data_IF_200149334476
#
_entry.id   IF_200149334476
#
_cell.length_a   1.000
_cell.length_b   1.000
_cell.length_c   1.000
_cell.angle_alpha   90.00
_cell.angle_beta   90.00
_cell.angle_gamma   90.00
#
_symmetry.space_group_name_H-M   'P 1'
#
loop_
_entity.id
_entity.type
_entity.pdbx_description
1 polymer ?
#
# COMPACT_ATOMS: atom_id res chain seq x y z
N UNK A 1 3.93 -29.64 -7.83
CA UNK A 1 3.57 -28.88 -9.03
C UNK A 1 4.20 -27.57 -8.77
N UNK A 2 5.20 -26.97 -9.38
CA UNK A 2 5.72 -25.52 -8.82
C UNK A 2 5.01 -24.48 -9.89
N UNK A 3 3.93 -23.69 -9.08
CA UNK A 3 3.21 -22.90 -9.33
C UNK A 3 3.94 -21.71 -10.16
N UNK A 4 3.30 -21.01 -11.42
CA UNK A 4 4.56 -20.71 -12.56
C UNK A 4 4.66 -18.84 -11.81
N UNK A 5 5.42 -18.54 -12.25
CA UNK A 5 6.05 -16.85 -11.48
C UNK A 5 4.70 -16.54 -11.78
N UNK A 6 3.83 -16.44 -13.30
CA UNK A 6 2.95 -15.49 -13.45
C UNK A 6 1.34 -15.57 -12.84
N UNK A 7 1.41 -16.84 -12.02
CA UNK A 7 0.36 -17.67 -11.48
C UNK A 7 0.33 -16.52 -10.20
N UNK A 8 1.47 -16.05 -9.56
CA UNK A 8 1.87 -15.11 -8.31
C UNK A 8 1.22 -13.98 -8.25
N UNK A 9 0.70 -13.13 -9.63
CA UNK A 9 0.30 -11.96 -9.44
C UNK A 9 -1.01 -11.62 -10.04
N UNK A 10 -1.92 -12.21 -9.33
CA UNK A 10 -2.91 -12.11 -9.62
C UNK A 10 -3.90 -11.44 -8.24
N UNK A 11 -4.98 -10.57 -7.74
CA UNK A 11 -5.56 -10.82 -6.37
C UNK A 11 -5.69 -12.33 -5.85
N UNK A 12 -6.06 -13.24 -6.43
CA UNK A 12 -5.89 -14.50 -5.53
C UNK A 12 -4.38 -14.77 -5.54
N UNK A 13 -3.93 -14.88 -6.34
CA UNK A 13 -2.20 -15.33 -6.26
C UNK A 13 -1.63 -14.56 -4.94
N UNK A 14 -1.60 -13.37 -4.85
CA UNK A 14 -1.01 -12.71 -3.82
C UNK A 14 -2.07 -12.86 -2.54
N UNK A 15 -3.33 -13.30 -2.33
CA UNK A 15 -4.04 -13.57 -1.00
C UNK A 15 -3.09 -15.17 -0.70
N UNK A 16 -2.74 -16.01 -1.80
CA UNK A 16 -2.21 -17.43 -1.04
C UNK A 16 -0.91 -17.31 -1.04
N UNK A 17 0.09 -16.68 -1.50
CA UNK A 17 1.10 -16.11 -0.91
C UNK A 17 1.17 -15.69 0.96
N UNK A 18 -0.02 -14.90 0.87
CA UNK A 18 -0.17 -14.50 2.18
C UNK A 18 -0.50 -15.25 2.83
N UNK A 19 -1.36 -16.24 3.09
CA UNK A 19 -2.14 -17.14 3.41
C UNK A 19 -0.71 -18.49 3.84
N UNK A 20 0.22 -18.63 3.01
CA UNK A 20 1.09 -19.01 3.08
C UNK A 20 2.66 -18.87 3.65
N UNK A 21 2.26 -17.55 3.60
CA UNK A 21 3.47 -16.37 5.00
C UNK A 21 4.76 -16.84 3.93
N UNK A 22 4.45 -16.24 2.56
CA UNK A 22 5.94 -15.95 1.73
C UNK A 22 5.94 -14.79 1.51
N UNK A 23 5.83 -13.77 2.19
CA UNK A 23 5.72 -12.41 2.13
C UNK A 23 6.94 -11.97 2.20
N UNK A 24 8.56 -12.54 1.71
CA UNK A 24 9.86 -12.25 1.26
C UNK A 24 9.93 -10.44 1.07
N UNK A 25 8.79 -10.03 0.66
CA UNK A 25 8.65 -8.52 -0.15
C UNK A 25 8.29 -7.65 1.18
N UNK A 26 8.26 -7.90 2.44
CA UNK A 26 8.12 -7.11 3.44
C UNK A 26 8.99 -6.60 4.27
N UNK A 27 9.16 -5.40 4.11
CA UNK A 27 9.98 -4.38 5.05
C UNK A 27 9.76 -4.39 6.43
N UNK A 28 10.89 -5.21 7.36
CA UNK A 28 10.48 -5.01 8.53
C UNK A 28 10.93 -3.51 10.01
N UNK A 29 11.02 -2.96 8.79
CA UNK A 29 11.53 -1.28 9.31
C UNK A 29 11.14 -0.66 8.15
N UNK A 30 11.08 0.86 8.75
CA UNK A 30 10.66 2.02 7.90
C UNK A 30 11.75 2.09 6.72
N UNK A 31 11.17 2.48 5.68
CA UNK A 31 12.10 2.20 4.30
C UNK A 31 13.05 3.61 4.84
N UNK A 32 14.47 3.47 4.45
CA UNK A 32 15.24 4.79 4.15
C UNK A 32 14.95 5.76 4.06
N UNK A 33 14.41 5.36 1.94
CA UNK A 33 14.47 6.57 1.60
C UNK A 33 12.92 7.32 1.57
N UNK A 34 11.88 7.18 2.33
CA UNK A 34 10.82 7.78 2.48
C UNK A 34 11.41 8.68 4.61
N UNK A 35 12.04 8.26 4.82
CA UNK A 35 12.39 8.84 5.90
C UNK A 35 13.54 10.51 5.71
N UNK A 36 14.34 9.83 4.17
CA UNK A 36 15.03 10.95 3.95
C UNK A 36 14.49 11.91 2.79
N UNK A 37 13.41 11.52 1.99
CA UNK A 37 12.64 12.62 0.97
C UNK A 37 11.32 12.53 1.63
N UNK A 38 10.60 12.08 2.46
CA UNK A 38 9.74 12.71 2.57
C UNK A 38 9.12 14.17 2.90
N UNK A 39 10.21 15.24 3.54
CA UNK A 39 9.82 16.62 3.33
C UNK A 39 9.84 16.86 2.11
N UNK A 40 11.10 16.36 1.34
CA UNK A 40 10.95 16.88 -0.57
C UNK A 40 9.54 16.52 -1.39
N UNK A 41 9.09 15.43 -0.88
CA UNK A 41 7.74 14.55 -1.40
C UNK A 41 6.33 15.58 -0.81
N UNK A 42 6.74 15.76 0.08
CA UNK A 42 5.74 16.72 1.08
C UNK A 42 5.88 18.34 0.74
N UNK A 43 6.85 18.77 0.06
CA UNK A 43 6.93 20.71 0.31
C UNK A 43 7.31 20.99 1.65
N UNK A 44 7.69 19.98 2.99
CA UNK A 44 7.61 20.34 3.89
C UNK A 44 6.21 20.47 4.84
N UNK A 45 5.31 20.32 4.01
CA UNK A 45 4.22 20.93 4.63
C UNK A 45 3.64 19.50 5.03
N UNK A 46 3.00 19.59 6.39
CA UNK A 46 1.96 19.07 7.31
C UNK A 46 0.66 18.52 7.26
N UNK A 47 0.10 17.69 7.58
CA UNK A 47 -1.39 17.33 7.48
C UNK A 47 -1.86 17.18 5.93
N UNK A 48 -0.87 16.52 5.11
CA UNK A 48 -1.04 16.16 3.65
C UNK A 48 -1.65 14.88 3.85
N UNK A 49 -2.38 14.54 2.80
CA UNK A 49 -3.57 12.94 2.57
C UNK A 49 -2.10 12.47 1.53
N UNK A 50 -1.31 11.24 2.11
CA UNK A 50 -0.52 10.54 1.07
C UNK A 50 -1.55 8.61 1.01
N UNK A 51 -0.83 8.38 -0.46
CA UNK A 51 -1.36 7.04 -0.72
C UNK A 51 -0.67 6.33 -0.70
N UNK A 52 -0.85 4.95 -0.12
CA UNK A 52 0.41 3.87 -0.48
C UNK A 52 -0.19 2.78 -0.95
N UNK A 53 -0.39 2.80 -2.29
CA UNK A 53 -0.97 1.46 -3.53
C UNK A 53 -0.34 0.49 -3.39
N UNK A 54 -1.01 -0.90 -2.97
CA UNK A 54 -0.17 -2.40 -2.37
C UNK A 54 0.22 -2.19 -1.87
N UNK A 55 -0.22 -1.67 -0.38
CA UNK A 55 0.46 -1.10 0.79
C UNK A 55 1.38 -2.76 1.08
N UNK A 56 0.58 -3.40 1.37
CA UNK A 56 0.62 -4.59 2.21
C UNK A 56 0.71 -4.71 3.92
N UNK A 57 1.44 -4.43 4.54
CA UNK A 57 1.54 -4.24 5.46
C UNK A 57 3.00 -3.14 6.20
N UNK A 58 2.74 -2.35 4.91
CA UNK A 58 4.21 -1.68 5.52
C UNK A 58 4.21 -0.68 6.43
N UNK A 59 5.61 -0.34 7.27
CA UNK A 59 5.92 -0.11 7.86
C UNK A 59 5.67 1.54 7.79
N UNK A 60 6.09 1.93 6.73
CA UNK A 60 5.78 3.61 6.42
C UNK A 60 4.67 4.10 6.65
N UNK A 61 3.81 3.32 6.39
CA UNK A 61 2.32 3.79 6.59
C UNK A 61 2.14 4.93 8.68
N UNK A 62 2.97 3.97 9.23
CA UNK A 62 2.09 4.52 11.03
C UNK A 62 3.51 5.91 11.08
N UNK A 63 4.64 5.57 10.13
CA UNK A 63 5.75 6.40 10.12
C UNK A 63 5.68 7.93 10.15
N UNK A 64 4.37 8.09 8.82
CA UNK A 64 4.14 8.87 7.64
C UNK A 64 2.59 9.48 8.83
N UNK A 65 2.23 9.02 9.39
CA UNK A 65 1.05 9.46 10.56
C UNK A 65 1.38 10.02 11.77
N UNK A 66 2.73 9.26 12.37
CA UNK A 66 3.17 9.81 13.03
C UNK A 66 4.01 11.11 12.89
N UNK A 67 4.65 11.80 11.33
CA UNK A 67 4.95 12.56 10.64
C UNK A 67 3.83 14.06 10.68
N UNK A 68 2.96 13.22 11.00
CA UNK A 68 1.32 14.60 11.10
C UNK A 68 0.45 14.18 9.87
N UNK A 69 0.84 13.29 8.95
CA UNK A 69 -0.18 13.18 7.76
C UNK A 69 -1.11 12.64 7.76
N UNK A 70 -2.00 12.45 6.85
CA UNK A 70 -3.44 11.28 6.78
C UNK A 70 -2.83 10.64 5.98
N UNK A 71 -2.58 8.88 6.31
CA UNK A 71 -2.19 8.31 5.27
C UNK A 71 -3.39 6.88 4.85
N UNK A 72 -3.61 6.78 3.43
CA UNK A 72 -4.17 6.00 3.26
C UNK A 72 -3.37 4.87 2.39
N UNK A 73 -3.47 3.56 2.78
CA UNK A 73 -3.09 2.27 1.97
C UNK A 73 -3.95 1.82 1.53
N UNK A 74 -3.87 0.67 0.47
CA UNK A 74 -4.77 0.12 0.14
C UNK A 74 -4.09 -1.55 -0.37
N UNK A 75 -4.46 -2.51 -0.08
CA UNK A 75 -4.10 -3.55 -0.72
C UNK A 75 -5.79 -4.22 -0.88
N UNK A 76 -5.48 -5.38 -1.74
CA UNK A 76 -6.53 -6.56 -2.06
C UNK A 76 -6.65 -8.05 -0.77
N UNK A 77 -5.34 -7.89 -0.08
CA UNK A 77 -5.59 -8.91 1.15
C UNK A 77 -5.48 -8.61 2.07
N UNK A 78 -6.99 -9.10 2.55
CA UNK A 78 -7.67 -8.72 3.83
C UNK A 78 -6.54 -9.15 5.17
N UNK A 79 -6.05 -10.34 4.54
CA UNK A 79 -4.77 -10.82 6.07
C UNK A 79 -3.66 -9.26 5.99
N UNK A 80 -3.31 -8.70 5.23
CA UNK A 80 -2.43 -7.24 5.17
C UNK A 80 -2.69 -6.63 5.97
N UNK A 81 -4.21 -6.32 5.60
CA UNK A 81 -4.80 -5.26 7.04
C UNK A 81 -5.11 -5.51 8.20
N UNK A 82 -5.31 -6.63 8.74
CA UNK A 82 -5.52 -7.26 9.90
C UNK A 82 -3.82 -7.51 10.71
N UNK A 83 -3.11 -8.05 9.80
CA UNK A 83 -1.53 -8.07 10.32
C UNK A 83 -1.05 -7.27 10.65
N UNK A 84 -1.45 -5.66 9.55
CA UNK A 84 -0.31 -4.57 9.34
C UNK A 84 -0.94 -3.96 11.41
N UNK A 85 -2.44 -3.68 11.58
CA UNK A 85 -3.05 -2.84 12.42
C UNK A 85 -2.52 -3.90 13.80
N UNK A 86 -2.38 -5.18 13.77
CA UNK A 86 -2.70 -6.17 15.19
C UNK A 86 -0.83 -5.73 15.28
N UNK A 87 0.13 -5.84 14.49
CA UNK A 87 1.58 -5.76 14.64
C UNK A 87 2.02 -4.41 14.95
N UNK A 88 1.40 -3.35 14.68
CA UNK A 88 1.51 -2.24 14.97
C UNK A 88 0.76 -1.93 16.62
N UNK A 89 -0.09 -2.57 17.02
CA UNK A 89 -0.68 -2.45 18.10
C UNK A 89 -1.96 -1.17 17.88
N UNK A 90 -2.01 -0.74 16.87
CA UNK A 90 -3.22 0.33 16.18
C UNK A 90 -4.44 0.02 16.96
N UNK A 91 -5.65 0.41 17.52
CA UNK A 91 -6.87 0.00 17.43
C UNK A 91 -7.32 0.42 16.38
N UNK A 92 -8.51 -0.09 16.12
CA UNK A 92 -9.41 0.42 14.70
C UNK A 92 -10.32 -0.05 14.67
N UNK A 93 -11.13 0.35 13.79
CA UNK A 93 -12.76 -0.02 13.09
C UNK A 93 -12.75 -1.14 12.15
N UNK A 94 -13.81 -1.67 11.63
CA UNK A 94 -13.94 -1.71 10.23
C UNK A 94 -15.23 -1.36 9.76
N UNK A 95 -15.33 -1.27 8.39
CA UNK A 95 -16.73 -1.01 7.56
C UNK A 95 -16.58 -1.27 6.26
N UNK A 96 -17.46 -1.37 5.90
CA UNK A 96 -17.77 -1.20 4.25
C UNK A 96 -17.68 -0.41 3.23
N UNK A 97 -17.03 -0.55 2.41
CA UNK A 97 -17.11 0.50 1.34
C UNK A 97 -17.95 0.71 0.71
N UNK A 98 -18.85 1.78 0.44
CA UNK A 98 -19.83 1.71 -0.43
C UNK A 98 -19.68 1.90 -2.27
N UNK A 99 -20.16 1.31 -2.56
CA UNK A 99 -20.13 1.07 -4.33
C UNK A 99 -18.99 -0.36 -4.62
N UNK A 100 -18.65 -0.51 -3.21
CA UNK A 100 -17.18 -1.63 -3.91
C UNK A 100 -18.27 -3.35 -2.96
N UNK A 101 -18.67 -4.32 -4.01
CA UNK A 101 -18.61 -4.99 -3.52
C UNK A 101 -17.70 -6.17 -2.73
N UNK A 102 -18.11 -6.58 -1.26
CA UNK A 102 -17.16 -7.24 -0.79
C UNK A 102 -16.26 -6.36 0.12
N UNK A 103 -15.76 -4.93 -0.52
CA UNK A 103 -14.90 -3.99 -0.05
C UNK A 103 -14.99 -3.39 1.60
N UNK A 104 -13.57 -3.18 2.00
CA UNK A 104 -14.05 -2.98 3.86
C UNK A 104 -12.85 -2.02 4.11
N UNK A 105 -12.83 -0.83 4.88
CA UNK A 105 -12.23 0.07 5.11
C UNK A 105 -11.59 -0.20 6.96
N UNK A 106 -11.00 -0.49 7.17
CA UNK A 106 -10.04 -0.52 8.61
C UNK A 106 -9.47 0.82 8.89
N UNK A 107 -9.82 1.72 9.85
CA UNK A 107 -9.76 2.97 10.17
C UNK A 107 -9.03 2.62 11.51
N UNK A 108 -8.06 3.48 11.16
CA UNK A 108 -7.10 3.84 12.98
C UNK A 108 -8.54 4.53 13.85
N UNK A 109 -7.99 4.35 14.95
CA UNK A 109 -9.15 5.48 16.05
C UNK A 109 -9.24 6.91 15.79
N UNK A 110 -7.87 7.03 15.87
CA UNK A 110 -7.36 8.51 16.13
C UNK A 110 -7.63 8.97 14.24
N UNK A 111 -7.81 8.26 13.32
CA UNK A 111 -8.21 8.76 12.00
C UNK A 111 -7.69 8.80 11.02
N UNK A 112 -6.18 8.80 11.32
CA UNK A 112 -5.04 9.15 10.64
C UNK A 112 -4.51 8.15 9.87
N UNK A 113 -4.47 7.56 10.12
CA UNK A 113 -5.08 5.94 8.72
C UNK A 113 -6.30 5.25 8.41
N UNK A 114 -6.04 4.96 7.37
CA UNK A 114 -7.70 4.71 6.47
C UNK A 114 -6.23 3.29 5.53
N UNK A 115 -7.00 2.28 5.62
CA UNK A 115 -6.45 1.22 5.03
C UNK A 115 -7.54 0.48 4.44
N UNK A 116 -8.00 0.13 3.10
CA UNK A 116 -8.83 0.16 2.00
C UNK A 116 -8.49 -1.73 1.90
N UNK A 117 -9.17 -2.84 1.86
CA UNK A 117 -9.32 -3.82 0.97
C UNK A 117 -10.31 -3.98 0.21
N UNK A 118 -9.76 -3.82 -0.77
CA UNK A 118 -10.19 -4.19 -2.24
C UNK A 118 -9.02 -4.06 -3.56
N UNK A 119 -10.02 -4.39 -4.48
CA UNK A 119 -9.38 -4.12 -5.78
C UNK A 119 -8.77 -2.67 -6.02
N UNK A 120 -7.25 -2.68 -6.43
CA UNK A 120 -7.22 -1.47 -6.89
C UNK A 120 -8.18 -0.42 -8.19
N UNK A 121 -8.22 -1.39 -9.09
CA UNK A 121 -8.67 -1.25 -9.98
C UNK A 121 -10.18 -0.62 -10.12
N UNK A 122 -10.84 -0.88 -8.82
CA UNK A 122 -12.62 -0.39 -8.57
C UNK A 122 -12.49 0.73 -7.65
N UNK A 123 -11.29 1.24 -6.77
CA UNK A 123 -11.57 2.60 -6.44
C UNK A 123 -11.36 3.67 -7.50
N UNK A 124 -11.81 5.38 -7.15
CA UNK A 124 -12.06 6.64 -7.65
C UNK A 124 -11.77 7.26 -6.45
N UNK A 125 -12.13 8.94 -7.25
CA UNK A 125 -11.17 9.87 -6.31
C UNK A 125 -12.70 10.34 -5.25
N UNK A 126 -13.99 9.82 -5.87
CA UNK A 126 -15.28 9.75 -5.15
C UNK A 126 -15.53 8.82 -3.95
N UNK A 127 -14.49 7.31 -4.03
CA UNK A 127 -14.43 6.95 -3.08
C UNK A 127 -13.45 7.50 -1.78
N UNK A 128 -12.09 7.06 -2.68
CA UNK A 128 -11.11 7.24 -1.74
C UNK A 128 -10.27 9.03 -1.45
N UNK A 129 -11.02 9.08 -2.29
CA UNK A 129 -10.39 11.41 -2.30
C UNK A 129 -9.25 11.38 -3.35
N UNK A 130 -8.66 12.15 -2.79
CA UNK A 130 -7.42 12.59 -3.50
C UNK A 130 -6.59 12.87 -3.07
N UNK A 131 -5.07 12.82 -3.52
CA UNK A 131 -3.93 12.74 -2.64
C UNK A 131 -2.87 13.70 -2.75
N UNK A 132 -2.45 14.50 -1.92
CA UNK A 132 -1.43 15.19 -2.28
C UNK A 132 0.00 14.67 -2.66
N UNK A 133 0.27 13.95 -2.36
CA UNK A 133 1.17 12.48 -2.56
C UNK A 133 0.74 11.08 -2.27
N UNK A 134 1.52 10.44 -3.74
CA UNK A 134 1.69 8.58 -4.02
C UNK A 134 3.18 8.27 -3.24
N UNK A 135 3.42 7.59 -2.43
CA UNK A 135 4.31 7.26 -1.68
C UNK A 135 3.88 4.76 -2.23
N UNK A 136 4.64 4.96 -3.61
CA UNK A 136 4.20 3.69 -4.32
C UNK A 136 5.75 2.71 -4.02
N UNK A 137 5.57 2.23 -3.38
CA UNK A 137 6.78 0.95 -2.70
C UNK A 137 6.27 -0.10 -3.36
N UNK A 138 7.09 -0.15 -4.66
CA UNK A 138 6.58 -1.71 -5.18
C UNK A 138 5.34 -1.75 -5.99
N UNK A 139 4.45 -1.33 -5.95
CA UNK A 139 2.90 -1.22 -6.34
C UNK A 139 3.18 -1.54 -7.53
N UNK A 140 3.47 -0.77 -8.53
CA UNK A 140 3.55 -0.80 -10.04
C UNK A 140 4.66 -1.81 -10.32
N UNK A 141 5.59 -2.01 -9.61
CA UNK A 141 6.54 -3.61 -9.78
C UNK A 141 5.84 -4.71 -9.47
N UNK A 142 4.72 -5.10 -8.73
CA UNK A 142 4.31 -6.18 -8.58
C UNK A 142 3.34 -6.27 -9.68
N UNK A 143 2.72 -5.45 -10.91
CA UNK A 143 2.38 -6.09 -12.33
C UNK A 143 3.15 -6.51 -12.70
N UNK A 144 2.58 -7.71 -13.65
CA UNK A 144 3.54 -8.48 -14.19
C UNK A 144 3.59 -7.69 -15.67
N UNK A 145 2.61 -7.09 -16.20
CA UNK A 145 2.72 -7.10 -18.17
C UNK A 145 2.56 -5.48 -18.19
N UNK A 146 2.93 -4.62 -19.65
CA UNK A 146 2.75 -3.14 -19.62
C UNK A 146 1.73 -3.17 -19.71
N UNK A 147 0.82 -3.82 -20.01
CA UNK A 147 -0.47 -2.98 -20.64
C UNK A 147 -1.04 -3.01 -19.16
N UNK A 148 -1.14 -3.72 -18.28
CA UNK A 148 -1.53 -4.07 -17.02
C UNK A 148 -1.00 -2.85 -16.25
N UNK A 149 0.34 -2.21 -16.21
CA UNK A 149 1.37 -1.52 -15.49
C UNK A 149 1.12 0.33 -16.64
N UNK A 150 0.41 0.11 -17.76
CA UNK A 150 0.04 1.24 -18.28
C UNK A 150 -1.50 1.64 -17.22
N UNK A 151 -2.61 0.75 -17.40
CA UNK A 151 -3.56 0.59 -16.54
C UNK A 151 -4.11 0.96 -14.89
N UNK A 152 -2.21 0.57 -14.22
CA UNK A 152 -1.92 1.11 -12.82
C UNK A 152 -1.62 2.13 -13.00
N UNK A 153 -1.10 2.92 -13.72
CA UNK A 153 -0.68 3.99 -13.86
C UNK A 153 -2.02 5.32 -14.31
N UNK A 154 -2.84 4.91 -15.25
CA UNK A 154 -4.19 5.53 -15.56
C UNK A 154 -4.95 5.31 -14.41
N UNK A 155 -5.18 4.53 -13.54
CA UNK A 155 -5.83 4.14 -12.72
C UNK A 155 -5.68 5.30 -11.32
N UNK A 156 -4.29 5.32 -11.33
CA UNK A 156 -3.53 6.24 -10.45
C UNK A 156 -3.69 8.22 -10.23
N UNK A 157 -3.96 8.44 -11.79
CA UNK A 157 -3.52 9.64 -12.12
C UNK A 157 -5.12 10.35 -11.62
N UNK A 158 -6.42 10.03 -11.33
CA UNK A 158 -7.27 10.57 -10.93
C UNK A 158 -7.15 10.58 -9.37
N UNK A 159 -6.12 9.77 -8.68
CA UNK A 159 -6.23 9.77 -7.33
C UNK A 159 -5.34 11.13 -6.48
N UNK A 160 -4.51 11.49 -7.59
CA UNK A 160 -3.57 12.40 -7.51
C UNK A 160 -3.93 13.97 -7.77
N UNK A 161 -3.61 14.89 -7.18
CA UNK A 161 -3.76 16.32 -6.53
C UNK A 161 -3.36 16.80 -8.28
N UNK A 162 -3.56 18.18 -8.61
CA UNK A 162 -2.77 18.50 -9.71
C UNK A 162 -1.06 19.02 -9.29
N UNK A 163 -1.07 19.27 -8.16
CA UNK A 163 0.35 19.82 -7.65
C UNK A 163 1.15 18.76 -6.71
N UNK A 164 0.93 17.38 -6.99
CA UNK A 164 1.09 16.37 -5.90
C UNK A 164 2.32 15.62 -6.36
N UNK A 165 3.00 15.21 -5.57
CA UNK A 165 4.61 14.48 -5.97
C UNK A 165 4.30 12.93 -6.00
N UNK A 166 5.09 12.25 -6.76
CA UNK A 166 4.93 10.39 -6.88
C UNK A 166 6.15 10.12 -6.74
N UNK A 167 6.81 9.32 -5.95
CA UNK A 167 8.05 8.76 -5.51
C UNK A 167 8.29 7.63 -5.45
N UNK A 168 8.11 6.53 -6.69
CA UNK A 168 8.26 5.20 -7.38
C UNK A 168 9.18 4.64 -6.96
N UNK A 169 9.22 3.65 -6.02
CA UNK A 169 10.67 2.82 -5.99
C UNK A 169 10.39 1.02 -6.54
N UNK A 170 11.18 1.38 -7.54
CA UNK A 170 11.31 -0.13 -7.84
C UNK A 170 13.02 -1.15 -7.46
N UNK A 171 13.58 -1.59 -6.35
CA UNK A 171 14.30 -2.16 -6.20
C UNK A 171 14.07 -3.80 -6.69
N UNK A 172 15.67 -3.71 -7.31
CA UNK A 172 15.55 -5.10 -8.29
C UNK A 172 15.18 -6.51 -7.22
N UNK A 173 14.80 -6.66 -5.96
CA UNK A 173 15.21 -8.04 -5.62
C UNK A 173 13.32 -8.40 -5.01
N UNK A 174 12.71 -9.16 -5.98
CA UNK A 174 11.29 -9.53 -5.35
C UNK A 174 11.47 -11.05 -5.16
N UNK A 175 12.07 -11.48 -3.65
CA UNK A 175 12.47 -12.57 -3.14
C UNK A 175 11.09 -13.26 -2.29
N UNK A 176 10.65 -14.09 -3.34
CA UNK A 176 9.20 -14.38 -2.74
C UNK A 176 10.11 -15.93 -2.64
N UNK A 177 9.35 -15.93 -0.88
CA UNK A 177 10.05 -17.36 -0.46
C UNK A 177 11.34 -16.95 0.78
N UNK A 178 12.07 -16.48 0.23
CA UNK A 178 12.69 -15.79 1.66
C UNK A 178 12.50 -15.02 2.73
N UNK A 179 12.83 -15.40 3.93
CA UNK A 179 12.39 -14.45 4.96
C UNK A 179 13.88 -12.89 5.05
N UNK A 180 13.47 -11.68 5.03
CA UNK A 180 14.76 -11.07 5.01
C UNK A 180 14.95 -11.64 6.30
N UNK A 181 16.85 -11.06 6.80
CA UNK A 181 17.27 -11.64 7.68
C UNK A 181 16.31 -10.84 8.92
N UNK A 182 16.51 -11.21 10.15
CA UNK A 182 16.08 -10.18 11.73
C UNK A 182 17.16 -8.93 11.32
N UNK A 183 17.44 -7.81 11.22
CA UNK A 183 18.45 -6.70 11.38
C UNK A 183 18.64 -7.10 12.82
N UNK A 184 19.86 -7.94 13.30
CA UNK A 184 20.15 -7.44 14.82
C UNK A 184 20.72 -6.35 14.66
#
# INVERSE_FOLDING_TARGET
MFESEEDSFTPDGWVNLWAKGLIGFHFKIVHPVIKEFHSWLLDGKTNQRIFLPLCGKSRDMPWLAEQGHQVVGLDCVEKAAKDFFEENRIQFTISEIPGIDGGKLYKSSDGKINFYVCDFFKITSDIIGQFDAVWDMRGLFAIPGYEEKVKYVDQLKPLIKMVADVLDLAEPKLKIGETTPDCT
#
